data_IF_492680082683
#
_entry.id   IF_492680082683
#
_cell.length_a   1.000
_cell.length_b   1.000
_cell.length_c   1.000
_cell.angle_alpha   90.00
_cell.angle_beta   90.00
_cell.angle_gamma   90.00
#
_symmetry.space_group_name_H-M   'P 1'
#
loop_
_entity.id
_entity.type
_entity.pdbx_description
1 polymer ?
#
# COMPACT_ATOMS: atom_id res chain seq x y z
N UNK A 1 -5.34 12.51 16.99
CA UNK A 1 -4.05 12.16 16.86
C UNK A 1 -3.08 13.11 16.36
N UNK A 2 -1.63 12.58 16.67
CA UNK A 2 -0.83 13.21 16.65
C UNK A 2 0.31 13.42 15.55
N UNK A 3 0.06 12.48 14.64
CA UNK A 3 0.88 12.22 13.72
C UNK A 3 0.53 13.32 12.33
N UNK A 4 1.56 13.16 11.40
CA UNK A 4 1.10 13.72 9.98
C UNK A 4 1.01 12.72 8.64
N UNK A 5 1.73 11.46 9.08
CA UNK A 5 0.97 9.83 8.53
C UNK A 5 0.89 8.75 9.17
N UNK A 6 -0.39 8.15 9.09
CA UNK A 6 -1.05 6.91 9.76
C UNK A 6 -0.96 5.99 9.04
N UNK A 7 0.01 4.75 9.39
CA UNK A 7 -0.33 3.15 8.67
C UNK A 7 -1.40 2.57 8.94
N UNK A 8 -2.32 2.07 8.64
CA UNK A 8 -3.18 1.19 8.67
C UNK A 8 -2.70 -0.36 8.41
N UNK A 9 -2.34 -1.03 9.44
CA UNK A 9 -1.93 -2.90 9.23
C UNK A 9 -2.64 -3.44 9.98
N UNK A 10 -3.91 -3.77 9.44
CA UNK A 10 -5.24 -4.39 10.29
C UNK A 10 -5.66 -5.28 9.59
N UNK A 11 -6.31 -6.66 9.87
CA UNK A 11 -7.58 -6.94 8.77
C UNK A 11 -8.27 -6.21 7.66
N UNK A 12 -8.62 -6.55 6.46
CA UNK A 12 -8.90 -6.08 5.59
C UNK A 12 -10.51 -5.81 6.25
N UNK A 13 -11.31 -6.73 6.96
CA UNK A 13 -12.10 -6.39 7.36
C UNK A 13 -12.74 -5.23 8.51
N UNK A 14 -11.65 -4.82 9.09
CA UNK A 14 -12.04 -3.49 9.64
C UNK A 14 -11.92 -2.07 9.43
N UNK A 15 -11.39 -2.06 8.47
CA UNK A 15 -11.26 -1.17 7.66
C UNK A 15 -12.24 -0.30 7.45
N UNK A 16 -13.85 -0.86 6.93
CA UNK A 16 -14.62 0.19 7.37
C UNK A 16 -15.00 1.08 9.10
N UNK A 17 -15.00 0.32 9.51
CA UNK A 17 -15.18 0.38 11.09
C UNK A 17 -14.28 1.21 11.66
N UNK A 18 -12.93 0.94 11.06
CA UNK A 18 -11.86 2.27 11.49
C UNK A 18 -12.04 3.45 10.74
N UNK A 19 -12.90 3.62 9.50
CA UNK A 19 -12.91 4.57 8.68
C UNK A 19 -14.54 5.40 9.43
N UNK A 20 -14.71 4.80 9.76
CA UNK A 20 -16.25 5.35 10.60
C UNK A 20 -15.72 6.13 11.96
N UNK A 21 -15.00 5.00 12.78
CA UNK A 21 -14.94 5.70 14.33
C UNK A 21 -13.36 6.53 14.40
N UNK A 22 -12.65 6.67 13.72
CA UNK A 22 -11.33 7.77 12.94
C UNK A 22 -11.86 8.64 11.99
N UNK A 23 -13.55 9.00 11.39
CA UNK A 23 -13.59 9.90 10.35
C UNK A 23 -13.11 11.30 10.89
N UNK A 24 -12.94 11.46 11.55
CA UNK A 24 -12.72 13.17 11.90
C UNK A 24 -11.03 12.93 12.64
N UNK A 25 -10.63 12.25 12.97
CA UNK A 25 -9.04 12.36 13.27
C UNK A 25 -8.30 12.51 12.18
N UNK A 26 -8.89 11.05 10.88
CA UNK A 26 -7.69 10.86 9.55
C UNK A 26 -7.78 11.95 8.77
N UNK A 27 -9.15 12.93 8.61
CA UNK A 27 -9.85 13.88 7.98
C UNK A 27 -8.51 14.22 7.54
N UNK A 28 -7.98 14.48 6.24
CA UNK A 28 -6.75 14.92 5.60
C UNK A 28 -5.49 14.76 5.82
N UNK A 29 -5.32 13.87 6.33
CA UNK A 29 -4.35 12.94 7.22
C UNK A 29 -3.59 12.04 5.86
N UNK A 30 -2.49 12.11 5.84
CA UNK A 30 -1.70 10.82 5.15
C UNK A 30 -1.73 9.40 5.33
N UNK A 31 -2.17 8.72 4.65
CA UNK A 31 -2.95 7.10 5.10
C UNK A 31 -1.81 6.01 4.33
N UNK A 32 -1.12 5.37 5.29
CA UNK A 32 -0.45 4.56 3.92
C UNK A 32 -1.42 2.74 4.30
N UNK A 33 -2.11 2.65 3.24
CA UNK A 33 -2.78 1.43 3.72
C UNK A 33 -2.10 0.25 3.29
N UNK A 34 -1.55 -0.52 3.91
CA UNK A 34 -0.96 -2.05 3.87
C UNK A 34 -2.09 -3.07 3.75
N UNK A 35 -2.98 -3.32 3.36
CA UNK A 35 -4.41 -3.96 3.92
C UNK A 35 -4.25 -4.56 2.76
N UNK A 36 -4.92 -6.23 2.56
CA UNK A 36 -5.17 -7.04 1.40
C UNK A 36 -6.22 -7.65 1.59
N UNK A 37 -7.52 -7.68 0.64
CA UNK A 37 -8.37 -8.22 0.85
C UNK A 37 -8.97 -9.77 0.90
N UNK A 38 -9.10 -10.23 2.05
CA UNK A 38 -8.49 -11.89 1.47
C UNK A 38 -9.63 -12.75 1.79
N UNK A 39 -10.60 -13.35 0.85
CA UNK A 39 -11.77 -13.92 1.77
C UNK A 39 -12.08 -14.75 2.62
N UNK A 40 -11.05 -15.31 2.58
CA UNK A 40 -11.17 -16.47 3.81
C UNK A 40 -10.72 -15.93 5.14
N UNK A 41 -10.45 -14.95 5.36
CA UNK A 41 -9.97 -14.07 6.33
C UNK A 41 -11.29 -12.47 6.52
N UNK A 42 -11.42 -12.71 5.87
CA UNK A 42 -12.31 -10.51 5.90
C UNK A 42 -13.64 -10.98 5.38
N UNK A 43 -14.18 -12.14 4.75
CA UNK A 43 -15.26 -12.48 4.69
C UNK A 43 -15.79 -12.16 3.42
N UNK A 44 -16.89 -11.81 2.67
CA UNK A 44 -17.79 -11.78 1.52
C UNK A 44 -17.49 -10.15 1.24
N UNK A 45 -16.88 -9.11 1.76
CA UNK A 45 -16.44 -7.72 1.46
C UNK A 45 -15.15 -8.22 0.47
N UNK A 46 -14.09 -9.28 0.72
CA UNK A 46 -13.23 -8.77 0.60
C UNK A 46 -13.02 -9.31 -1.53
N UNK A 47 -14.47 -10.35 -1.59
CA UNK A 47 -14.76 -10.41 -3.12
C UNK A 47 -14.57 -9.29 -4.29
N UNK A 48 -15.92 -8.64 -3.97
CA UNK A 48 -16.02 -7.23 -4.61
C UNK A 48 -14.72 -6.09 -4.08
N UNK A 49 -14.12 -6.10 -3.07
CA UNK A 49 -13.04 -4.89 -3.42
C UNK A 49 -12.06 -5.68 -4.05
N UNK A 50 -11.48 -7.13 -4.29
CA UNK A 50 -10.15 -7.65 -5.08
C UNK A 50 -11.08 -6.96 -6.74
N UNK A 51 -11.91 -7.33 -7.53
CA UNK A 51 -12.25 -7.01 -8.17
C UNK A 51 -12.64 -5.61 -8.45
N UNK A 52 -12.84 -4.59 -8.07
CA UNK A 52 -13.15 -2.98 -8.06
C UNK A 52 -11.54 -3.34 -7.80
N UNK A 53 -10.53 -3.49 -7.43
CA UNK A 53 -9.23 -3.01 -7.14
C UNK A 53 -8.95 -2.22 -5.93
N UNK A 54 -7.38 -3.04 -4.97
CA UNK A 54 -7.82 -2.60 -3.60
C UNK A 54 -7.60 -1.36 -3.41
N UNK A 55 -6.79 -0.33 -3.97
CA UNK A 55 -6.57 0.70 -3.84
C UNK A 55 -8.08 1.86 -4.14
N UNK A 56 -9.08 1.38 -5.13
CA UNK A 56 -10.19 2.26 -5.38
C UNK A 56 -11.02 1.56 -4.13
N UNK A 57 -11.13 0.74 -3.89
CA UNK A 57 -12.02 -0.40 -2.48
C UNK A 57 -11.54 0.35 -1.18
N UNK A 58 -10.01 0.48 -0.90
CA UNK A 58 -10.04 0.79 0.40
C UNK A 58 -10.12 2.48 0.57
N UNK A 59 -10.21 3.36 -0.52
CA UNK A 59 -10.86 4.67 -0.37
C UNK A 59 -12.18 5.16 -0.06
N UNK A 60 -12.96 4.32 -0.54
CA UNK A 60 -14.47 4.27 -0.47
C UNK A 60 -14.44 4.04 1.13
N UNK A 61 -13.98 3.07 2.17
CA UNK A 61 -13.74 3.04 3.59
C UNK A 61 -13.43 4.06 4.31
N UNK A 62 -12.01 4.92 3.75
CA UNK A 62 -11.19 6.08 4.35
C UNK A 62 -11.73 7.50 3.17
N UNK A 63 -12.70 7.80 3.48
CA UNK A 63 -13.38 9.25 2.99
C UNK A 63 -12.99 10.18 3.48
N UNK A 64 -11.67 11.26 2.87
CA UNK A 64 -11.31 12.72 3.04
C UNK A 64 -9.76 12.53 3.75
N UNK A 65 -9.29 11.15 3.49
CA UNK A 65 -8.07 11.08 3.78
C UNK A 65 -7.40 11.20 2.15
N UNK A 66 -5.90 11.36 2.38
CA UNK A 66 -4.95 11.10 1.59
C UNK A 66 -4.20 9.72 1.20
N UNK A 67 -4.62 9.10 0.65
CA UNK A 67 -4.37 7.69 0.89
C UNK A 67 -3.37 7.40 -0.11
N UNK A 68 -2.17 6.14 0.45
CA UNK A 68 -1.47 5.41 -0.46
C UNK A 68 -1.73 3.97 -0.44
N UNK A 69 -1.30 4.01 -1.21
CA UNK A 69 -1.37 2.13 -1.21
C UNK A 69 0.21 1.71 -0.97
N UNK A 70 0.91 1.18 0.02
CA UNK A 70 2.05 1.01 -0.18
C UNK A 70 2.41 -0.16 0.89
N UNK A 71 3.72 -1.16 1.29
CA UNK A 71 4.11 -2.40 1.71
C UNK A 71 2.85 -3.26 1.79
N UNK A 72 1.83 -3.71 0.95
CA UNK A 72 0.92 -4.77 0.61
C UNK A 72 1.34 -5.83 0.12
N UNK A 73 2.59 -5.64 -0.83
CA UNK A 73 2.72 -6.50 -1.59
C UNK A 73 3.88 -7.48 -1.50
N UNK A 74 4.90 -6.95 -0.40
CA UNK A 74 6.39 -7.60 0.25
C UNK A 74 5.70 -8.71 1.50
N UNK A 75 6.14 -9.62 1.56
CA UNK A 75 5.59 -10.55 2.68
C UNK A 75 6.71 -10.00 4.16
N UNK A 76 5.74 -9.94 5.22
CA UNK A 76 6.57 -9.52 6.30
C UNK A 76 8.00 -10.08 6.59
N UNK A 77 8.46 -11.09 6.15
CA UNK A 77 9.70 -11.84 6.87
C UNK A 77 10.36 -11.33 5.72
N UNK A 78 10.13 -10.75 4.85
CA UNK A 78 11.13 -10.20 3.40
C UNK A 78 10.92 -8.65 4.21
N UNK A 79 10.61 -8.30 4.50
CA UNK A 79 10.18 -6.69 4.87
C UNK A 79 11.58 -6.42 6.38
N UNK A 80 11.36 -7.50 7.20
CA UNK A 80 11.96 -7.75 8.35
C UNK A 80 13.31 -8.30 8.00
N UNK A 81 13.81 -9.34 6.92
CA UNK A 81 15.47 -9.55 6.41
C UNK A 81 15.70 -8.64 5.66
N UNK A 82 15.11 -7.70 4.76
CA UNK A 82 15.40 -6.87 3.76
C UNK A 82 15.88 -5.70 4.00
N UNK A 83 15.26 -5.55 5.49
CA UNK A 83 15.51 -3.73 5.25
C UNK A 83 16.92 -3.24 5.76
N UNK A 84 17.48 -2.50 4.99
CA UNK A 84 18.82 -1.97 4.81
C UNK A 84 19.91 -2.52 4.52
N UNK A 85 19.13 -4.04 3.56
CA UNK A 85 20.16 -4.57 3.11
C UNK A 85 21.53 -4.12 2.16
N UNK A 86 22.39 -4.64 2.24
CA UNK A 86 23.53 -4.33 1.40
C UNK A 86 23.02 -4.64 -0.12
N UNK A 87 23.86 -3.43 -1.45
CA UNK A 87 23.32 -3.53 -2.58
C UNK A 87 22.05 -3.01 -3.12
N UNK A 88 21.63 -3.51 -4.19
CA UNK A 88 20.40 -3.06 -4.38
C UNK A 88 19.11 -3.29 -3.50
N UNK A 89 18.65 -2.13 -3.28
CA UNK A 89 17.32 -2.35 -2.14
C UNK A 89 16.32 -3.12 -2.67
N UNK A 90 15.45 -3.57 -1.89
CA UNK A 90 14.24 -4.30 -2.21
C UNK A 90 13.15 -3.15 -1.96
N UNK A 91 12.37 -3.29 -3.55
CA UNK A 91 11.51 -2.13 -4.01
C UNK A 91 10.31 -2.43 -3.10
N UNK A 92 9.20 -1.22 -2.93
CA UNK A 92 8.00 -1.39 -2.36
C UNK A 92 7.44 -0.40 -3.54
N UNK A 93 6.38 -1.01 -3.90
CA UNK A 93 5.50 -0.52 -5.42
C UNK A 93 4.56 0.54 -4.23
N UNK A 94 4.54 1.95 -4.81
CA UNK A 94 3.41 2.68 -4.33
C UNK A 94 2.38 3.32 -5.42
N UNK A 95 0.89 3.45 -4.81
CA UNK A 95 -0.30 3.94 -5.63
C UNK A 95 -1.15 5.02 -4.79
N UNK A 96 -1.09 6.20 -5.42
CA UNK A 96 -1.62 7.41 -4.84
C UNK A 96 -2.11 8.41 -5.26
N UNK A 97 -3.22 9.09 -5.45
CA UNK A 97 -3.91 10.32 -6.03
C UNK A 97 -2.99 11.60 -6.18
N UNK A 98 -2.25 11.38 -4.48
CA UNK A 98 -2.09 12.85 -3.81
C UNK A 98 -0.59 13.07 -4.55
N UNK A 99 -0.14 14.05 -4.82
CA UNK A 99 1.61 13.52 -5.39
C UNK A 99 1.91 14.08 -3.65
N UNK A 100 1.67 14.90 -3.00
CA UNK A 100 2.55 15.09 -1.34
C UNK A 100 2.42 13.81 -0.70
N UNK A 101 1.14 13.49 -0.56
CA UNK A 101 1.02 11.89 -0.22
C UNK A 101 2.22 10.90 -0.29
N UNK A 102 2.23 10.96 -1.58
CA UNK A 102 3.02 9.91 -2.31
C UNK A 102 4.68 10.22 -1.39
N UNK A 103 4.97 11.54 -1.99
CA UNK A 103 6.18 12.26 -1.48
C UNK A 103 6.63 11.72 -0.09
N UNK A 104 5.21 12.28 0.34
CA UNK A 104 5.99 11.89 1.97
C UNK A 104 5.70 9.93 2.09
N UNK A 105 5.78 9.33 1.72
CA UNK A 105 5.50 7.67 1.60
C UNK A 105 6.60 7.11 1.08
N UNK A 106 7.05 8.05 0.05
CA UNK A 106 8.54 7.70 -0.79
C UNK A 106 9.59 7.62 0.37
N UNK A 107 9.84 8.79 0.74
CA UNK A 107 10.69 9.11 1.93
C UNK A 107 10.63 7.67 3.19
N UNK A 108 9.38 7.54 3.86
CA UNK A 108 9.09 6.67 5.07
C UNK A 108 9.81 5.35 3.94
N UNK A 109 9.43 5.16 2.89
CA UNK A 109 9.95 3.47 2.76
C UNK A 109 11.33 3.66 2.39
N UNK A 110 12.08 4.38 2.21
CA UNK A 110 13.30 5.20 1.84
C UNK A 110 13.82 5.19 3.99
N UNK A 111 13.49 5.79 4.04
CA UNK A 111 13.98 5.57 5.63
C UNK A 111 13.20 4.68 6.44
N UNK A 112 12.70 3.46 5.54
CA UNK A 112 12.46 1.96 6.34
C UNK A 112 13.33 1.51 5.61
N UNK A 113 14.61 1.71 4.80
CA UNK A 113 15.67 0.90 4.12
C UNK A 113 15.15 0.18 2.65
N UNK A 114 14.38 0.63 2.24
CA UNK A 114 13.86 0.03 0.72
C UNK A 114 13.91 1.20 -0.06
N UNK A 115 13.49 0.46 -1.21
CA UNK A 115 13.44 1.53 -2.75
C UNK A 115 11.43 2.23 -2.94
N UNK A 116 11.36 3.31 -3.17
CA UNK A 116 9.81 3.17 -3.29
C UNK A 116 10.10 3.10 -4.79
N UNK A 117 9.04 2.76 -5.06
CA UNK A 117 8.67 2.64 -7.15
C UNK A 117 7.18 3.07 -7.21
N UNK A 118 7.15 4.52 -7.81
CA UNK A 118 5.51 4.93 -7.73
C UNK A 118 5.36 4.39 -9.46
N UNK A 119 4.20 3.92 -8.98
CA UNK A 119 3.71 2.54 -9.90
C UNK A 119 2.05 3.77 -10.39
N UNK A 120 2.02 4.90 -9.85
CA UNK A 120 0.34 5.65 -10.67
C UNK A 120 -0.41 6.42 -9.80
N UNK A 121 -1.56 6.16 -10.09
CA UNK A 121 -2.77 6.72 -8.95
C UNK A 121 -3.55 5.29 -8.50
N UNK A 122 -4.38 5.87 -7.17
CA UNK A 122 -4.67 4.57 -6.79
C UNK A 122 -5.71 3.54 -7.28
N UNK A 123 -5.73 3.48 -8.65
CA UNK A 123 -6.36 2.79 -9.29
C UNK A 123 -5.50 1.72 -9.63
N UNK A 124 -4.26 2.51 -10.04
CA UNK A 124 -3.16 0.89 -10.21
C UNK A 124 -2.28 0.46 -9.40
N UNK A 125 -2.91 0.57 -7.86
CA UNK A 125 -2.81 -0.37 -7.04
C UNK A 125 -3.10 -1.89 -7.26
N UNK A 126 -4.00 -1.94 -8.27
CA UNK A 126 -4.43 -3.64 -8.56
C UNK A 126 -3.21 -4.07 -9.07
N UNK A 127 -2.15 -3.39 -9.75
CA UNK A 127 -1.17 -3.73 -10.23
C UNK A 127 0.15 -4.99 -9.71
N UNK A 128 -0.11 -4.43 -8.24
CA UNK A 128 0.58 -5.09 -7.39
C UNK A 128 -0.21 -5.89 -5.83
N UNK A 129 -1.50 -5.93 -6.32
CA UNK A 129 -2.75 -6.60 -5.38
C UNK A 129 -2.23 -7.92 -5.37
N UNK A 130 -3.10 -8.50 -4.37
CA UNK A 130 -2.95 -10.48 -4.33
C UNK A 130 -3.34 -10.90 -5.43
N UNK A 131 -2.36 -11.99 -5.82
CA UNK A 131 -2.45 -12.76 -7.01
C UNK A 131 -2.01 -12.25 -8.26
N UNK A 132 -1.12 -11.00 -8.32
CA UNK A 132 -0.85 -10.79 -9.52
C UNK A 132 0.85 -11.21 -9.31
N UNK A 133 2.04 -11.17 -10.44
CA UNK A 133 3.38 -11.51 -10.46
C UNK A 133 3.77 -10.98 -9.27
N UNK A 134 4.01 -9.80 -8.99
CA UNK A 134 4.49 -9.40 -8.21
C UNK A 134 4.17 -9.35 -6.47
N UNK A 135 2.89 -10.11 -6.47
CA UNK A 135 2.92 -10.03 -4.98
C UNK A 135 3.71 -11.12 -4.33
N UNK A 136 3.76 -10.50 -3.10
CA UNK A 136 4.91 -11.70 -2.66
C UNK A 136 6.25 -12.00 -2.46
N UNK A 137 6.71 -11.06 -3.53
CA UNK A 137 8.24 -11.11 -4.07
C UNK A 137 9.01 -10.22 -3.47
N UNK A 138 10.12 -10.53 -3.53
CA UNK A 138 10.97 -9.78 -2.62
C UNK A 138 11.97 -8.85 -3.71
N UNK A 139 11.47 -8.05 -4.64
CA UNK A 139 12.22 -7.59 -6.31
C UNK A 139 13.43 -6.35 -5.27
N UNK A 140 13.97 -6.14 -6.40
CA UNK A 140 14.65 -4.76 -6.51
C UNK A 140 13.88 -3.74 -7.58
N UNK A 141 14.30 -2.36 -7.29
CA UNK A 141 13.41 -1.65 -8.01
C UNK A 141 13.40 -1.92 -9.75
N UNK A 142 14.83 -2.62 -10.25
CA UNK A 142 14.85 -2.77 -11.64
C UNK A 142 13.81 -3.97 -12.20
N UNK A 143 13.81 -4.97 -10.74
CA UNK A 143 13.01 -6.10 -11.42
C UNK A 143 11.54 -5.91 -11.40
N UNK A 144 11.31 -4.87 -10.68
CA UNK A 144 9.50 -4.67 -10.44
C UNK A 144 9.43 -4.13 -11.19
N UNK A 145 10.05 -2.52 -11.98
CA UNK A 145 9.86 -1.33 -13.10
C UNK A 145 9.31 -2.61 -14.10
N UNK A 146 10.88 -4.04 -14.33
CA UNK A 146 10.27 -4.28 -15.33
C UNK A 146 8.80 -5.28 -15.09
N UNK A 147 8.74 -5.96 -14.66
CA UNK A 147 7.38 -6.85 -14.49
C UNK A 147 6.00 -5.96 -14.15
N UNK A 148 6.08 -4.90 -14.14
CA UNK A 148 4.76 -3.66 -14.27
C UNK A 148 5.08 -2.68 -15.44
N UNK A 149 6.21 -2.90 -16.23
CA UNK A 149 6.09 -2.44 -17.07
C UNK A 149 6.67 -0.63 -17.36
N UNK A 150 7.25 -0.41 -16.26
CA UNK A 150 7.30 1.03 -15.83
C UNK A 150 9.01 1.00 -16.70
N UNK A 151 9.04 2.53 -17.11
CA UNK A 151 10.37 2.84 -17.59
C UNK A 151 10.98 2.68 -16.60
N UNK A 152 12.38 2.46 -16.98
CA UNK A 152 13.73 2.33 -16.30
C UNK A 152 13.75 3.71 -15.87
#
# INVERSE_FOLDING_TARGET
MFGEAVLISVPYSALPQIGQDLAAELRGKIVLDTCNPIPSRDGEMAVPARAKGTGVASAEFLPGVRLVRAFNSVGFSALRSEAHRAGEKIAIPLAADDAGALAVASRLVEDAGFEPVMVGPLAEAKKFDPGTPVFGQALTGRELRRMLGLGS
#
